data_IF_845410565983
#
_entry.id   IF_845410565983
#
_cell.length_a   1.000
_cell.length_b   1.000
_cell.length_c   1.000
_cell.angle_alpha   90.00
_cell.angle_beta   90.00
_cell.angle_gamma   90.00
#
_symmetry.space_group_name_H-M   'P 1'
#
loop_
_entity.id
_entity.type
_entity.pdbx_description
1 polymer ?
#
# COMPACT_ATOMS: atom_id res chain seq x y z
N UNK A 1 -6.30 -0.22 17.55
CA UNK A 1 -5.71 -0.66 15.96
C UNK A 1 -6.61 0.24 14.78
N UNK A 2 -5.65 0.85 13.72
CA UNK A 2 -6.35 1.30 12.76
C UNK A 2 -5.70 1.01 11.18
N UNK A 3 -6.70 0.30 10.72
CA UNK A 3 -6.13 -0.43 9.46
C UNK A 3 -6.63 0.32 7.91
N UNK A 4 -5.61 0.26 6.95
CA UNK A 4 -5.82 1.09 6.02
C UNK A 4 -5.10 0.75 4.76
N UNK A 5 -6.09 0.39 3.77
CA UNK A 5 -5.33 0.46 2.46
C UNK A 5 -4.80 1.50 2.12
N UNK A 6 -3.34 1.16 1.88
CA UNK A 6 -1.94 1.83 1.65
C UNK A 6 -1.52 2.29 0.55
N UNK A 7 -1.10 3.03 -0.63
CA UNK A 7 -0.52 2.75 -1.86
C UNK A 7 0.27 4.10 -2.29
N UNK A 8 0.98 3.98 -3.27
CA UNK A 8 1.97 5.06 -3.42
C UNK A 8 2.42 5.05 -4.66
N UNK A 9 1.77 6.45 -5.43
CA UNK A 9 2.22 6.06 -7.22
C UNK A 9 3.77 7.08 -6.81
N UNK A 10 4.83 6.67 -7.34
CA UNK A 10 5.82 7.72 -8.20
C UNK A 10 6.20 7.54 -9.38
N UNK A 11 6.48 8.81 -10.10
CA UNK A 11 7.46 9.18 -11.00
C UNK A 11 8.42 8.51 -11.25
N UNK A 12 9.11 7.80 -12.25
CA UNK A 12 10.59 7.25 -12.39
C UNK A 12 10.83 8.04 -13.56
N UNK A 13 11.68 9.02 -13.72
CA UNK A 13 12.51 8.87 -15.38
C UNK A 13 12.97 8.18 -15.77
N UNK A 14 13.83 6.95 -14.94
CA UNK A 14 14.38 5.84 -15.31
C UNK A 14 13.43 4.50 -15.97
N UNK A 15 13.90 3.45 -16.26
CA UNK A 15 13.15 2.48 -17.03
C UNK A 15 12.94 1.88 -16.04
N UNK A 16 13.24 1.59 -14.93
CA UNK A 16 13.41 0.92 -13.62
C UNK A 16 12.55 1.74 -12.45
N UNK A 17 12.15 1.55 -11.60
CA UNK A 17 11.73 2.24 -10.38
C UNK A 17 12.86 2.27 -9.18
N UNK A 18 13.13 3.44 -8.97
CA UNK A 18 13.98 3.33 -7.45
C UNK A 18 13.26 4.33 -6.74
N UNK A 19 13.19 3.41 -5.65
CA UNK A 19 12.74 3.81 -4.14
C UNK A 19 13.37 5.24 -3.92
N UNK A 20 14.68 4.91 -3.79
CA UNK A 20 15.38 6.22 -3.16
C UNK A 20 15.33 7.57 -4.10
N UNK A 21 15.34 7.50 -5.48
CA UNK A 21 15.29 8.83 -6.11
C UNK A 21 14.11 9.35 -7.22
N UNK A 22 13.14 8.13 -7.37
CA UNK A 22 11.72 8.50 -7.87
C UNK A 22 10.96 9.67 -6.74
N UNK A 23 10.37 10.31 -7.78
CA UNK A 23 9.52 11.21 -6.84
C UNK A 23 8.35 10.61 -6.61
N UNK A 24 7.56 11.02 -5.14
CA UNK A 24 6.26 10.48 -4.64
C UNK A 24 5.37 11.54 -5.60
N UNK A 25 4.30 11.33 -6.35
CA UNK A 25 3.29 12.16 -7.22
C UNK A 25 2.08 12.21 -6.20
N UNK A 26 1.85 11.18 -5.82
CA UNK A 26 0.62 10.73 -4.58
C UNK A 26 1.37 9.27 -3.74
N UNK A 27 0.12 9.90 -2.90
CA UNK A 27 -0.05 9.02 -0.75
C UNK A 27 -1.62 8.69 -0.61
N UNK A 28 -1.60 7.57 -1.19
CA UNK A 28 -3.31 7.30 -0.89
C UNK A 28 -3.41 6.51 0.27
N UNK A 29 -4.24 6.62 0.87
CA UNK A 29 -4.89 5.62 1.94
C UNK A 29 -6.30 5.61 2.81
N UNK A 30 -7.03 4.60 2.52
CA UNK A 30 -8.30 4.31 3.20
C UNK A 30 -8.53 3.49 4.34
N UNK A 31 -9.12 4.47 5.31
CA UNK A 31 -9.34 3.47 6.47
C UNK A 31 -10.64 2.61 6.38
N UNK A 32 -10.17 1.04 6.46
CA UNK A 32 -10.86 -0.05 6.54
C UNK A 32 -11.18 -0.63 7.65
N UNK A 33 -12.26 -1.53 7.50
CA UNK A 33 -12.65 -2.85 8.29
C UNK A 33 -12.03 -4.22 7.86
N UNK A 34 -10.72 -4.20 8.77
CA UNK A 34 -9.74 -5.42 8.12
C UNK A 34 -10.77 -7.01 7.75
N UNK A 35 -11.43 -6.91 8.87
CA UNK A 35 -12.63 -7.84 9.36
C UNK A 35 -13.40 -8.54 8.30
N UNK A 36 -13.77 -7.43 7.55
CA UNK A 36 -14.48 -7.33 5.90
C UNK A 36 -13.70 -6.97 4.90
N UNK A 37 -12.86 -6.53 4.52
CA UNK A 37 -12.77 -5.43 4.03
C UNK A 37 -13.14 -4.46 3.34
N UNK A 38 -14.31 -3.56 4.18
CA UNK A 38 -14.52 -3.04 3.19
C UNK A 38 -14.32 -1.53 4.03
N UNK A 39 -14.71 -0.27 3.00
CA UNK A 39 -13.96 1.09 3.52
C UNK A 39 -14.98 1.33 4.48
N UNK A 40 -14.08 2.46 5.51
CA UNK A 40 -14.71 3.07 6.97
C UNK A 40 -15.21 4.25 6.50
N UNK A 41 -13.91 5.19 5.77
CA UNK A 41 -13.82 6.30 5.56
C UNK A 41 -13.35 6.45 4.21
N UNK A 42 -13.91 7.74 3.28
CA UNK A 42 -13.48 7.88 1.88
C UNK A 42 -11.92 7.70 1.75
N UNK A 43 -11.93 7.53 0.79
CA UNK A 43 -10.14 7.40 0.12
C UNK A 43 -9.57 9.16 0.17
N UNK A 44 -8.67 8.96 0.53
CA UNK A 44 -7.81 10.36 1.02
C UNK A 44 -6.39 9.83 0.16
N UNK A 45 -6.12 10.86 -0.96
CA UNK A 45 -5.70 11.22 -1.75
C UNK A 45 -4.22 12.65 -1.82
N UNK A 46 -3.31 12.48 -1.30
CA UNK A 46 -2.21 13.77 -0.95
C UNK A 46 -1.52 13.48 -2.19
N UNK A 47 -1.56 14.87 -3.25
CA UNK A 47 -1.52 14.85 -4.37
C UNK A 47 -0.28 16.25 -4.65
N UNK A 48 1.10 15.33 -5.01
CA UNK A 48 1.90 16.39 -5.14
C UNK A 48 2.11 17.99 -6.20
N UNK A 49 0.88 17.56 -7.27
CA UNK A 49 0.46 18.74 -7.86
C UNK A 49 -0.68 19.74 -7.10
N UNK A 50 -1.10 19.82 -6.32
CA UNK A 50 -1.53 20.86 -5.09
C UNK A 50 -1.13 21.34 -4.61
N UNK A 51 0.23 21.00 -4.16
CA UNK A 51 1.41 21.48 -3.48
C UNK A 51 2.25 21.28 -3.37
N UNK A 52 3.35 19.85 -3.12
CA UNK A 52 4.58 19.55 -3.77
C UNK A 52 4.93 18.12 -3.09
N UNK A 53 5.92 17.49 -3.44
CA UNK A 53 6.40 16.34 -2.59
C UNK A 53 6.68 16.28 -1.53
N UNK A 54 7.25 17.61 -0.85
CA UNK A 54 7.99 17.87 0.35
C UNK A 54 6.64 18.08 1.19
N UNK A 55 5.74 18.64 0.83
CA UNK A 55 4.25 18.67 1.71
C UNK A 55 3.62 17.53 1.96
N UNK A 56 3.58 16.58 0.62
CA UNK A 56 2.71 15.70 1.33
C UNK A 56 3.18 14.41 1.89
N UNK A 57 4.52 14.72 2.14
CA UNK A 57 5.19 13.32 2.64
C UNK A 57 5.48 14.03 4.06
N UNK A 58 5.27 15.72 4.77
CA UNK A 58 5.46 15.86 6.01
C UNK A 58 3.95 15.74 6.41
N UNK A 59 2.92 15.94 5.21
CA UNK A 59 1.63 15.74 6.30
C UNK A 59 0.93 14.16 6.34
N UNK A 60 1.84 13.46 5.68
CA UNK A 60 1.61 12.07 5.64
C UNK A 60 2.53 11.69 7.26
N UNK A 61 3.21 12.10 7.06
CA UNK A 61 4.13 11.81 8.58
C UNK A 61 3.83 12.45 9.98
N UNK A 62 3.25 13.58 9.39
CA UNK A 62 2.17 14.23 11.04
C UNK A 62 0.93 13.67 10.89
N UNK A 63 0.56 13.10 10.11
CA UNK A 63 -0.70 11.98 10.31
C UNK A 63 -0.60 10.85 11.36
N UNK A 64 0.53 10.01 10.93
CA UNK A 64 0.85 8.61 11.18
C UNK A 64 2.28 8.81 12.14
N UNK A 65 3.06 8.98 11.97
CA UNK A 65 4.63 8.67 12.43
C UNK A 65 4.86 9.82 13.87
N UNK A 66 4.38 10.83 13.38
CA UNK A 66 4.76 11.99 14.61
C UNK A 66 4.88 11.97 15.55
N UNK A 67 5.50 12.34 16.68
CA UNK A 67 5.61 12.13 17.85
C UNK A 67 4.20 11.90 18.81
N UNK A 68 3.68 10.89 19.60
CA UNK A 68 2.99 10.49 20.19
C UNK A 68 1.82 9.91 19.45
N UNK A 69 2.31 9.04 18.24
CA UNK A 69 1.26 8.28 17.30
C UNK A 69 2.02 7.04 17.93
N UNK A 70 1.02 5.71 18.25
CA UNK A 70 1.27 4.57 17.97
C UNK A 70 1.46 3.77 16.96
N UNK A 71 2.43 3.06 17.09
CA UNK A 71 2.88 1.96 16.03
C UNK A 71 1.37 1.36 15.33
N UNK A 72 0.45 1.22 16.40
CA UNK A 72 -1.18 0.90 15.88
C UNK A 72 -2.54 1.70 15.05
N UNK A 73 -1.65 3.22 15.21
CA UNK A 73 -2.68 3.94 15.25
C UNK A 73 -2.63 4.00 13.48
N UNK A 74 -1.18 3.15 12.73
CA UNK A 74 -1.33 2.90 11.02
C UNK A 74 -1.13 1.48 10.80
N UNK A 75 -1.85 0.95 10.48
CA UNK A 75 -1.45 -0.63 10.40
C UNK A 75 -1.59 -0.53 8.80
N UNK A 76 -1.21 -0.50 7.43
CA UNK A 76 -1.05 -0.50 5.94
C UNK A 76 -1.37 -1.92 6.14
N UNK A 77 -1.86 -2.02 5.24
CA UNK A 77 -3.12 -3.02 4.25
C UNK A 77 -2.65 -2.99 2.80
N UNK A 78 -1.56 -3.69 2.14
CA UNK A 78 -1.55 -2.88 0.93
C UNK A 78 -0.53 -3.93 0.17
N UNK A 79 -0.63 -3.66 -1.31
CA UNK A 79 0.69 -4.77 -2.14
C UNK A 79 1.62 -4.65 -1.99
N UNK A 80 2.54 -5.67 -2.50
CA UNK A 80 3.95 -5.07 -2.19
C UNK A 80 5.12 -4.20 -1.63
N UNK A 81 4.08 -3.55 -0.26
CA UNK A 81 4.84 -2.45 0.88
C UNK A 81 5.76 -2.46 1.42
N UNK A 82 6.72 -3.29 0.56
CA UNK A 82 8.60 -3.64 0.63
C UNK A 82 8.62 -2.38 -0.08
N UNK A 83 7.91 -1.88 -1.39
CA UNK A 83 8.24 -0.53 -2.25
C UNK A 83 8.03 0.67 -1.66
N UNK A 84 6.68 0.87 -0.91
CA UNK A 84 6.24 2.11 -0.38
C UNK A 84 7.37 2.18 0.66
N UNK A 85 7.77 1.37 1.85
CA UNK A 85 8.37 1.36 2.70
C UNK A 85 9.82 1.93 2.40
N UNK A 86 10.43 1.31 1.24
CA UNK A 86 11.49 1.97 1.03
C UNK A 86 11.82 3.03 0.55
N UNK A 87 10.78 4.01 -0.05
CA UNK A 87 9.86 4.96 -0.93
C UNK A 87 9.98 6.14 0.41
N UNK A 88 9.18 5.69 1.73
CA UNK A 88 9.37 6.72 2.70
C UNK A 88 10.39 6.13 3.51
N UNK A 89 11.07 5.64 3.84
CA UNK A 89 12.41 6.16 4.51
C UNK A 89 13.40 7.05 3.50
N UNK A 90 13.60 6.77 2.46
CA UNK A 90 14.24 7.87 1.54
C UNK A 90 13.38 9.13 1.94
N UNK A 91 11.95 9.40 1.42
CA UNK A 91 11.51 10.77 1.62
C UNK A 91 11.53 11.17 3.19
N UNK A 92 10.95 10.58 4.25
CA UNK A 92 11.67 10.99 5.49
C UNK A 92 12.84 11.41 5.79
N UNK A 93 13.73 10.87 5.73
CA UNK A 93 15.22 11.20 5.81
C UNK A 93 15.63 12.30 4.65
N UNK A 94 15.20 12.32 3.77
CA UNK A 94 15.53 13.68 2.81
C UNK A 94 14.92 14.89 3.40
N UNK A 95 13.32 14.93 3.78
CA UNK A 95 12.58 16.05 4.39
C UNK A 95 12.12 16.44 5.58
N UNK A 96 12.53 15.07 6.24
CA UNK A 96 12.24 15.67 7.93
C UNK A 96 13.81 15.79 8.48
N UNK A 97 15.00 15.30 7.69
CA UNK A 97 16.24 15.27 8.35
C UNK A 97 15.84 13.43 9.56
N UNK A 98 15.31 12.44 9.22
CA UNK A 98 15.24 11.83 10.04
C UNK A 98 16.43 10.52 9.56
N UNK A 99 16.96 9.64 10.07
CA UNK A 99 17.66 8.33 9.96
C UNK A 99 16.96 7.52 10.22
N UNK A 100 16.03 7.14 9.54
CA UNK A 100 15.27 5.79 9.38
C UNK A 100 15.86 4.45 8.55
N UNK A 101 15.51 3.43 8.82
CA UNK A 101 16.10 2.40 7.60
C UNK A 101 15.04 1.24 8.00
N UNK A 102 15.18 0.31 6.88
CA UNK A 102 14.13 -1.01 7.03
C UNK A 102 13.70 -1.20 8.13
N UNK A 103 14.67 -1.75 9.24
CA UNK A 103 13.92 -2.09 10.83
C UNK A 103 13.31 -1.22 11.39
N UNK A 104 13.72 0.24 11.21
CA UNK A 104 12.36 1.26 11.52
C UNK A 104 11.38 0.88 11.29
N UNK A 105 10.66 0.77 9.83
CA UNK A 105 10.00 0.65 9.55
C UNK A 105 8.60 -0.79 9.38
N UNK A 106 10.07 -1.75 8.08
CA UNK A 106 9.63 -2.71 7.96
C UNK A 106 8.83 -3.92 9.03
N UNK A 107 10.32 -4.14 9.90
CA UNK A 107 10.25 -4.69 11.22
C UNK A 107 9.37 -4.68 12.18
N UNK A 108 9.69 -2.96 12.68
CA UNK A 108 8.98 -2.51 13.74
C UNK A 108 7.67 -1.84 13.94
N UNK A 109 7.20 -2.40 12.73
CA UNK A 109 5.41 -1.78 12.65
C UNK A 109 4.59 -2.68 11.67
N UNK A 110 3.63 -2.94 12.67
CA UNK A 110 2.91 -3.89 11.52
C UNK A 110 2.06 -3.25 10.43
N UNK A 111 1.96 -4.76 9.65
CA UNK A 111 1.47 -4.43 8.02
C UNK A 111 1.09 -5.64 7.34
N UNK A 112 -0.04 -5.17 6.65
CA UNK A 112 -0.17 -6.53 5.61
C UNK A 112 -0.19 -6.53 4.30
N UNK A 113 0.51 -7.66 3.86
CA UNK A 113 1.30 -7.25 2.33
C UNK A 113 0.54 -8.64 1.90
N UNK A 114 -0.78 -7.98 1.00
CA UNK A 114 -0.84 -9.38 -0.06
C UNK A 114 -0.43 -9.71 -1.24
N UNK A 115 0.85 -9.33 -1.18
CA UNK A 115 1.59 -9.86 -2.62
C UNK A 115 2.18 -11.02 -1.85
N UNK A 116 2.21 -11.71 -0.94
CA UNK A 116 2.30 -13.13 -0.01
C UNK A 116 1.37 -13.75 -0.64
N UNK A 117 0.10 -13.63 -0.20
CA UNK A 117 -0.82 -13.99 -0.61
C UNK A 117 -1.19 -14.69 -2.10
N UNK A 118 -0.72 -13.71 -3.30
CA UNK A 118 -0.83 -13.83 -4.68
C UNK A 118 0.43 -14.73 -4.96
N UNK A 119 1.26 -14.58 -4.01
CA UNK A 119 2.23 -15.52 -4.52
C UNK A 119 1.62 -17.16 -4.35
N UNK A 120 1.31 -17.61 -3.47
CA UNK A 120 0.39 -18.37 -2.86
C UNK A 120 -0.64 -18.98 -3.71
N UNK A 121 -1.53 -18.30 -4.20
CA UNK A 121 -2.50 -18.32 -5.20
C UNK A 121 -1.55 -18.60 -6.59
N UNK A 122 -1.08 -18.40 -7.10
CA UNK A 122 0.44 -18.33 -8.22
C UNK A 122 0.82 -19.51 -7.95
N UNK A 123 0.52 -20.92 -7.20
CA UNK A 123 0.92 -21.68 -7.30
C UNK A 123 2.75 -21.64 -6.58
N UNK A 124 2.95 -20.56 -5.81
CA UNK A 124 3.95 -20.24 -5.30
C UNK A 124 4.79 -19.36 -6.67
N UNK A 125 4.69 -19.07 -7.24
CA UNK A 125 5.19 -18.24 -8.30
C UNK A 125 5.23 -16.92 -8.34
N UNK A 126 6.42 -16.18 -7.45
CA UNK A 126 6.56 -14.94 -7.96
C UNK A 126 6.67 -14.09 -9.12
N UNK A 127 7.04 -14.98 -10.29
CA UNK A 127 6.33 -14.34 -11.55
C UNK A 127 4.82 -14.16 -11.94
N UNK A 128 4.24 -13.16 -12.40
CA UNK A 128 3.31 -12.65 -12.41
C UNK A 128 1.94 -12.92 -11.43
N UNK A 129 2.76 -12.71 -9.73
CA UNK A 129 1.70 -12.73 -8.59
C UNK A 129 1.80 -11.03 -8.58
N UNK A 130 1.22 -10.59 -9.45
CA UNK A 130 0.80 -9.33 -9.56
C UNK A 130 -0.81 -9.01 -9.70
N UNK A 131 -1.26 -7.91 -8.43
CA UNK A 131 -2.87 -7.48 -8.41
C UNK A 131 -3.45 -7.43 -9.29
N UNK A 132 -3.21 -6.77 -10.88
CA UNK A 132 -3.88 -6.61 -12.17
C UNK A 132 -4.57 -8.25 -12.41
N UNK A 133 -3.67 -9.53 -12.30
CA UNK A 133 -3.53 -11.25 -12.48
C UNK A 133 -5.00 -11.51 -11.64
N UNK A 134 -5.00 -11.04 -10.68
CA UNK A 134 -6.06 -11.51 -9.41
C UNK A 134 -7.60 -10.62 -9.39
N UNK A 135 -7.55 -9.18 -10.05
CA UNK A 135 -8.78 -8.12 -9.93
C UNK A 135 -9.03 -8.01 -11.25
N UNK A 136 -10.08 -7.11 -11.31
CA UNK A 136 -10.61 -6.47 -11.95
C UNK A 136 -9.77 -5.08 -13.16
N UNK A 137 -8.71 -4.71 -12.30
CA UNK A 137 -8.01 -4.29 -13.00
C UNK A 137 -7.20 -3.92 -14.08
N UNK A 138 -7.67 -2.90 -15.11
CA UNK A 138 -7.22 -3.44 -16.43
C UNK A 138 -6.34 -2.66 -16.72
N UNK A 139 -5.48 -1.70 -15.95
CA UNK A 139 -4.07 -1.33 -16.19
C UNK A 139 -3.12 -1.43 -15.23
N UNK A 140 -1.66 -1.46 -15.48
CA UNK A 140 -1.05 -1.52 -14.74
C UNK A 140 -0.11 -0.18 -13.85
N UNK A 141 0.91 0.02 -12.93
CA UNK A 141 1.36 1.20 -13.24
C UNK A 141 2.18 1.96 -13.77
N UNK A 142 2.36 0.92 -15.20
CA UNK A 142 3.40 1.51 -15.91
C UNK A 142 3.09 2.81 -16.48
N UNK A 143 1.51 3.06 -16.55
CA UNK A 143 0.61 3.96 -17.52
C UNK A 143 0.99 5.28 -16.66
N UNK A 144 1.22 5.21 -15.36
CA UNK A 144 0.93 6.59 -14.22
C UNK A 144 2.59 7.27 -14.59
N UNK A 145 3.57 6.40 -15.00
CA UNK A 145 4.41 7.63 -15.60
C UNK A 145 4.30 7.95 -16.97
N UNK A 146 3.60 7.73 -18.16
CA UNK A 146 3.42 8.45 -19.20
C UNK A 146 2.28 9.68 -18.59
N UNK A 147 1.03 8.98 -17.76
CA UNK A 147 0.01 10.55 -17.42
C UNK A 147 0.76 11.59 -16.66
N UNK A 148 1.26 11.48 -16.05
CA UNK A 148 2.11 12.55 -15.04
C UNK A 148 3.04 13.14 -16.03
N UNK A 149 4.41 13.00 -17.12
CA UNK A 149 4.45 13.29 -17.79
C UNK A 149 3.66 14.35 -18.63
N UNK A 150 2.66 13.74 -19.20
CA UNK A 150 1.18 14.58 -19.98
C UNK A 150 1.11 15.34 -18.55
N UNK A 151 0.70 15.87 -17.55
CA UNK A 151 0.20 16.45 -17.21
C UNK A 151 -1.51 16.07 -16.80
N UNK A 152 -1.58 14.50 -17.03
CA UNK A 152 -3.04 14.07 -16.96
C UNK A 152 -3.22 13.64 -15.71
N UNK A 153 -3.88 14.66 -14.80
CA UNK A 153 -3.60 14.57 -13.10
C UNK A 153 -4.78 14.29 -13.13
N UNK A 154 -5.92 14.26 -13.50
CA UNK A 154 -7.78 13.30 -13.19
C UNK A 154 -7.37 12.24 -13.56
N UNK A 155 -6.86 11.79 -15.10
CA UNK A 155 -6.42 10.08 -15.13
C UNK A 155 -5.84 9.28 -14.04
N UNK A 156 -4.94 10.27 -13.30
CA UNK A 156 -3.73 9.71 -12.51
C UNK A 156 -4.97 9.75 -11.23
N UNK A 157 -5.85 10.51 -10.90
CA UNK A 157 -6.99 10.38 -9.76
C UNK A 157 -8.00 9.10 -10.34
N UNK A 158 -8.29 9.10 -11.44
CA UNK A 158 -9.11 7.89 -11.95
C UNK A 158 -8.61 6.42 -11.68
N UNK A 159 -7.52 6.25 -12.22
CA UNK A 159 -6.55 4.75 -12.15
C UNK A 159 -6.68 4.64 -10.51
N UNK A 160 -5.97 5.81 -9.49
CA UNK A 160 -6.27 5.21 -8.20
C UNK A 160 -7.14 5.04 -7.53
N UNK A 161 -8.37 5.56 -7.86
CA UNK A 161 -9.51 4.74 -7.47
C UNK A 161 -9.76 3.42 -7.57
N UNK A 162 -10.00 3.42 -8.80
CA UNK A 162 -10.21 2.07 -9.77
C UNK A 162 -8.90 1.02 -9.09
N UNK A 163 -7.50 1.11 -8.46
CA UNK A 163 -6.90 0.26 -7.75
C UNK A 163 -7.30 -0.01 -6.55
N UNK A 164 -8.19 1.01 -5.65
CA UNK A 164 -8.48 1.16 -4.09
C UNK A 164 -9.45 0.00 -4.49
N UNK A 165 -10.53 0.50 -5.33
CA UNK A 165 -12.04 -0.39 -5.44
C UNK A 165 -11.31 -1.90 -5.83
N UNK A 166 -10.30 -2.54 -6.53
CA UNK A 166 -9.97 -3.55 -6.80
C UNK A 166 -9.39 -3.98 -5.72
N UNK A 167 -8.50 -3.39 -4.92
CA UNK A 167 -7.60 -3.76 -4.32
C UNK A 167 -8.32 -4.64 -3.25
N UNK A 168 -9.58 -3.37 -2.60
CA UNK A 168 -10.33 -3.83 -1.74
C UNK A 168 -11.65 -4.87 -1.54
N UNK A 169 -12.16 -5.09 -3.46
CA UNK A 169 -12.71 -6.32 -3.59
C UNK A 169 -12.14 -7.33 -3.93
N UNK A 170 -10.79 -7.63 -3.88
CA UNK A 170 -9.37 -8.43 -3.98
C UNK A 170 -9.76 -9.19 -2.57
N UNK A 171 -9.32 -7.86 -1.24
CA UNK A 171 -9.05 -8.38 -0.10
C UNK A 171 -10.15 -9.05 0.70
N UNK A 172 -11.88 -8.26 0.22
CA UNK A 172 -12.88 -9.27 0.95
C UNK A 172 -12.99 -10.27 0.37
N UNK A 173 -12.65 -10.80 -0.84
CA UNK A 173 -12.68 -12.20 -1.59
C UNK A 173 -12.12 -12.88 -1.00
N UNK A 174 -10.63 -12.53 -0.39
CA UNK A 174 -9.65 -13.43 -0.29
C UNK A 174 -10.00 -14.06 2.06
N UNK A 175 -10.85 -12.39 2.58
CA UNK A 175 -11.15 -13.12 3.55
C UNK A 175 -12.32 -13.90 3.94
N UNK A 176 -13.44 -13.58 2.83
CA UNK A 176 -14.57 -14.23 2.76
C UNK A 176 -14.17 -15.77 3.11
N UNK A 177 -12.61 -16.31 1.82
CA UNK A 177 -12.28 -17.33 1.72
C UNK A 177 -11.48 -18.03 3.53
N UNK A 178 -10.51 -17.21 4.05
CA UNK A 178 -10.23 -17.51 4.89
C UNK A 178 -11.32 -17.68 6.34
N UNK A 179 -12.00 -16.95 6.46
CA UNK A 179 -12.95 -17.26 7.30
C UNK A 179 -13.78 -18.84 7.33
N UNK A 180 -13.66 -19.27 5.87
CA UNK A 180 -13.94 -20.81 5.74
C UNK A 180 -12.75 -21.82 6.12
N UNK A 181 -11.70 -21.30 6.17
CA UNK A 181 -10.32 -22.06 6.69
C UNK A 181 -9.46 -21.67 8.01
N UNK A 182 -10.45 -21.07 8.58
CA UNK A 182 -9.90 -20.34 9.62
C UNK A 182 -10.10 -21.50 10.76
N UNK A 183 -11.11 -22.52 11.16
CA UNK A 183 -12.10 -23.20 11.57
C UNK A 183 -10.83 -24.75 11.22
N UNK A 184 -10.82 -24.70 10.38
CA UNK A 184 -9.93 -25.81 9.57
C UNK A 184 -8.34 -26.02 10.24
N UNK A 185 -7.94 -24.80 10.30
CA UNK A 185 -6.78 -24.48 10.69
C UNK A 185 -6.59 -24.44 12.16
N UNK A 186 -7.30 -24.09 13.24
CA UNK A 186 -7.53 -23.75 14.50
C UNK A 186 -7.54 -25.80 15.14
N UNK A 187 -8.48 -26.42 14.64
CA UNK A 187 -8.55 -27.57 14.87
C UNK A 187 -7.58 -28.38 15.81
N UNK A 188 -6.19 -27.97 14.44
CA UNK A 188 -4.90 -28.69 14.26
C UNK A 188 -4.11 -28.21 15.64
N UNK A 189 -4.46 -27.65 16.42
CA UNK A 189 -3.79 -26.89 17.68
C UNK A 189 -4.57 -27.83 18.99
N UNK A 190 -5.94 -28.38 18.73
CA UNK A 190 -6.17 -29.54 19.61
C UNK A 190 -5.81 -31.34 19.78
N UNK A 191 -5.08 -31.74 18.54
CA UNK A 191 -4.26 -32.54 18.55
C UNK A 191 -2.75 -32.78 19.26
N UNK A 192 -1.89 -31.45 18.74
CA UNK A 192 -0.90 -31.39 19.63
C UNK A 192 -0.64 -31.53 21.08
N UNK A 193 -1.73 -31.32 21.67
CA UNK A 193 -1.73 -31.31 23.08
C UNK A 193 -1.96 -32.72 23.78
#
# INVERSE_FOLDING_TARGET
MAEYYFDIETYSPGERPDPENDKIITIQFQRIYLRSGKPREKLVILKEWESSEEQIVKEFYNMFFADGRSVWDFIPVGFNLNFEWQVLISKFNKYLGLKLNSKDMHYSRPHIDLKSTTVLLNGGAFRDARLDKFTSKKSNGLVIKELYANGKTKEIESYIKEEAEAFLDFLHKIKKHLDILAPELTKVKEVVK
#
